data_IF_308750681340
#
_entry.id   IF_308750681340
#
_cell.length_a   1.000
_cell.length_b   1.000
_cell.length_c   1.000
_cell.angle_alpha   90.00
_cell.angle_beta   90.00
_cell.angle_gamma   90.00
#
_symmetry.space_group_name_H-M   'P 1'
#
loop_
_entity.id
_entity.type
_entity.pdbx_description
1 polymer ?
#
# COMPACT_ATOMS: atom_id res chain seq x y z
N UNK A 1 -16.06 -7.48 27.43
CA UNK A 1 -15.49 -6.62 27.00
C UNK A 1 -16.34 -4.94 27.17
N UNK A 2 -15.87 -3.80 27.50
CA UNK A 2 -16.42 -2.73 28.11
C UNK A 2 -17.16 -1.93 26.99
N UNK A 3 -18.08 -0.88 27.64
CA UNK A 3 -18.59 -0.35 25.98
C UNK A 3 -17.21 0.49 25.74
N UNK A 4 -16.43 0.91 26.13
CA UNK A 4 -15.47 1.78 25.52
C UNK A 4 -14.18 1.08 24.89
N UNK A 5 -14.10 -0.30 25.12
CA UNK A 5 -13.29 -1.22 24.13
C UNK A 5 -14.62 -1.57 22.62
N UNK A 6 -15.68 -1.58 22.78
CA UNK A 6 -16.06 -1.58 21.48
C UNK A 6 -16.37 -0.37 20.49
N UNK A 7 -16.33 0.22 21.64
CA UNK A 7 -16.30 1.88 20.60
C UNK A 7 -15.35 2.12 20.22
N UNK A 8 -14.05 1.73 20.72
CA UNK A 8 -12.55 2.03 20.05
C UNK A 8 -12.15 1.00 19.01
N UNK A 9 -12.63 -0.63 19.17
CA UNK A 9 -12.51 -1.58 18.37
C UNK A 9 -13.46 -1.47 17.35
N UNK A 10 -14.88 -0.67 17.36
CA UNK A 10 -15.86 -0.20 15.87
C UNK A 10 -14.92 1.12 15.40
N UNK A 11 -14.31 1.90 15.74
CA UNK A 11 -13.57 3.12 15.34
C UNK A 11 -12.59 2.66 14.29
N UNK A 12 -11.87 1.75 14.87
CA UNK A 12 -10.56 1.16 14.61
C UNK A 12 -11.01 0.46 12.97
N UNK A 13 -11.93 -0.34 12.81
CA UNK A 13 -12.80 -0.97 11.94
C UNK A 13 -12.74 -0.18 11.32
N UNK A 14 -13.73 0.73 11.22
CA UNK A 14 -14.33 2.07 10.40
C UNK A 14 -13.19 2.42 9.66
N UNK A 15 -11.93 3.15 10.31
CA UNK A 15 -10.61 3.57 10.27
C UNK A 15 -10.01 2.57 8.77
N UNK A 16 -9.78 1.60 9.24
CA UNK A 16 -9.64 0.44 8.16
C UNK A 16 -9.73 0.44 7.06
N UNK A 17 -11.31 0.37 6.93
CA UNK A 17 -12.24 0.46 6.04
C UNK A 17 -12.10 1.54 5.09
N UNK A 18 -11.74 2.48 5.49
CA UNK A 18 -11.90 3.98 5.03
C UNK A 18 -10.68 4.06 4.33
N UNK A 19 -9.36 4.00 5.03
CA UNK A 19 -7.92 3.58 4.83
C UNK A 19 -7.66 2.75 3.26
N UNK A 20 -8.22 1.88 3.82
CA UNK A 20 -8.41 0.59 2.68
C UNK A 20 -9.27 1.35 1.27
N UNK A 21 -10.28 1.77 1.36
CA UNK A 21 -11.46 2.16 0.11
C UNK A 21 -10.62 3.81 -0.47
N UNK A 22 -10.07 4.64 -0.11
CA UNK A 22 -9.73 5.57 -0.14
C UNK A 22 -8.21 4.99 -0.97
N UNK A 23 -7.28 4.34 -0.23
CA UNK A 23 -6.57 3.53 -1.16
C UNK A 23 -6.85 2.88 -2.68
N UNK A 24 -7.84 2.24 -2.51
CA UNK A 24 -8.21 1.60 -3.55
C UNK A 24 -8.60 2.70 -4.88
N UNK A 25 -9.63 3.54 -4.47
CA UNK A 25 -9.81 4.60 -5.19
C UNK A 25 -8.70 5.38 -5.93
N UNK A 26 -7.48 5.88 -5.23
CA UNK A 26 -6.56 6.68 -5.74
C UNK A 26 -5.88 5.54 -6.62
N UNK A 27 -5.55 4.02 -6.17
CA UNK A 27 -4.69 3.24 -7.32
C UNK A 27 -5.81 3.40 -8.70
N UNK A 28 -7.04 3.07 -8.51
CA UNK A 28 -7.66 2.86 -9.87
C UNK A 28 -7.49 4.46 -10.63
N UNK A 29 -7.72 5.66 -9.85
CA UNK A 29 -7.97 7.21 -10.43
C UNK A 29 -6.46 6.83 -11.28
N UNK A 30 -5.53 6.72 -10.74
CA UNK A 30 -3.76 6.99 -11.38
C UNK A 30 -3.99 5.78 -12.33
N UNK A 31 -4.83 4.39 -12.28
CA UNK A 31 -4.42 3.64 -13.26
C UNK A 31 -5.24 3.88 -14.91
N UNK A 32 -6.43 4.46 -14.35
CA UNK A 32 -7.09 5.31 -15.78
C UNK A 32 -6.28 6.46 -16.24
N UNK A 33 -5.66 7.26 -15.38
CA UNK A 33 -4.80 8.55 -16.15
C UNK A 33 -3.88 7.75 -16.81
N UNK A 34 -3.03 6.91 -16.02
CA UNK A 34 -1.78 6.55 -16.63
C UNK A 34 -1.66 5.84 -18.21
N UNK A 35 -3.26 5.27 -18.30
CA UNK A 35 -3.65 4.86 -19.13
C UNK A 35 -4.11 5.18 -20.47
N UNK A 36 -4.63 6.79 -20.11
CA UNK A 36 -5.40 8.17 -21.00
C UNK A 36 -3.96 8.31 -21.43
N UNK A 37 -3.12 8.65 -20.29
CA UNK A 37 -1.33 9.36 -21.29
C UNK A 37 -1.07 8.17 -21.91
N UNK A 38 -0.80 7.34 -21.36
CA UNK A 38 0.26 6.47 -22.25
C UNK A 38 -0.73 6.55 -23.88
N UNK A 39 -1.99 6.55 -23.60
CA UNK A 39 -2.82 6.45 -25.20
C UNK A 39 -2.58 7.46 -26.09
N UNK A 40 -2.41 8.95 -24.97
CA UNK A 40 -2.30 9.98 -25.44
C UNK A 40 -0.79 10.23 -25.90
N UNK A 41 0.42 9.59 -25.56
CA UNK A 41 2.01 9.73 -25.75
C UNK A 41 2.09 8.52 -27.04
N UNK A 42 0.90 7.76 -27.47
CA UNK A 42 1.30 6.68 -28.07
C UNK A 42 0.61 7.31 -29.38
N UNK A 43 -0.62 7.55 -29.22
CA UNK A 43 -0.93 8.76 -30.38
C UNK A 43 0.19 9.88 -31.12
N UNK A 44 0.60 10.74 -29.64
CA UNK A 44 1.71 11.86 -30.26
C UNK A 44 2.96 11.43 -30.66
N UNK A 45 3.74 9.97 -30.84
CA UNK A 45 4.75 9.49 -30.42
C UNK A 45 5.41 10.22 -29.95
N UNK A 46 5.40 10.62 -28.73
CA UNK A 46 6.42 11.59 -27.69
C UNK A 46 6.68 10.84 -26.71
N UNK A 47 8.20 10.38 -26.74
CA UNK A 47 8.58 9.85 -25.69
C UNK A 47 8.71 10.65 -24.21
N UNK A 48 9.03 11.75 -24.60
CA UNK A 48 8.45 12.79 -23.16
C UNK A 48 6.95 12.27 -22.57
N UNK A 49 6.24 12.06 -23.10
CA UNK A 49 4.49 12.06 -22.70
C UNK A 49 4.69 11.00 -21.54
N UNK A 50 6.07 9.64 -22.15
CA UNK A 50 6.26 8.50 -21.01
C UNK A 50 6.39 9.16 -19.84
N UNK A 51 7.12 9.79 -19.42
CA UNK A 51 7.34 10.45 -17.89
C UNK A 51 6.44 10.58 -17.40
N UNK A 52 5.49 11.36 -17.36
CA UNK A 52 3.95 11.37 -16.52
C UNK A 52 3.31 10.81 -16.47
N UNK A 53 3.44 8.97 -17.72
CA UNK A 53 3.09 7.86 -17.18
C UNK A 53 2.97 7.12 -15.89
N UNK A 54 5.01 7.50 -16.14
CA UNK A 54 5.38 6.80 -14.99
C UNK A 54 5.24 7.48 -13.43
N UNK A 55 5.12 8.82 -13.02
CA UNK A 55 4.80 9.34 -12.30
C UNK A 55 3.30 9.52 -11.82
N UNK A 56 2.37 9.48 -12.26
CA UNK A 56 0.63 8.82 -12.44
C UNK A 56 0.93 7.68 -11.57
N UNK A 57 1.38 6.22 -12.57
CA UNK A 57 1.63 4.53 -11.63
C UNK A 57 2.21 5.27 -10.24
N UNK A 58 3.44 5.85 -10.39
CA UNK A 58 4.08 5.60 -8.60
C UNK A 58 3.04 6.25 -7.94
N UNK A 59 2.53 7.07 -7.99
CA UNK A 59 1.85 8.21 -6.86
C UNK A 59 0.11 7.16 -6.75
N UNK A 60 -0.13 6.30 -7.92
CA UNK A 60 -1.09 5.36 -7.28
C UNK A 60 -0.87 3.96 -6.60
N UNK A 61 0.58 3.60 -6.86
CA UNK A 61 1.07 2.76 -6.20
C UNK A 61 1.69 2.95 -4.37
N UNK A 62 1.89 4.50 -4.56
CA UNK A 62 2.57 4.42 -3.35
C UNK A 62 1.48 4.78 -1.93
N UNK A 63 0.40 5.59 -2.62
CA UNK A 63 -1.31 5.74 -2.23
C UNK A 63 -1.83 4.33 -1.75
N UNK A 64 -1.46 3.46 -2.00
CA UNK A 64 -2.15 1.67 -2.60
C UNK A 64 -0.92 1.21 -1.39
N UNK A 65 0.20 1.43 -1.23
CA UNK A 65 0.96 0.96 0.16
C UNK A 65 1.01 1.25 1.40
N UNK A 66 0.62 2.88 1.20
CA UNK A 66 0.47 3.65 2.42
C UNK A 66 -1.32 3.39 3.34
N UNK A 67 -1.93 2.66 2.01
CA UNK A 67 -3.66 2.42 2.89
C UNK A 67 -3.48 1.05 3.28
N UNK A 68 -2.28 0.46 2.76
CA UNK A 68 -2.08 -1.03 2.98
C UNK A 68 -1.43 -0.82 4.15
N UNK A 69 0.02 -0.28 4.68
CA UNK A 69 0.61 -0.34 6.35
C UNK A 69 -0.33 0.19 7.01
N UNK A 70 -1.34 1.24 6.43
CA UNK A 70 -2.29 1.53 7.91
C UNK A 70 -3.38 0.43 8.30
N UNK A 71 -3.84 -0.46 7.08
CA UNK A 71 -4.78 -1.25 7.44
C UNK A 71 -4.21 -2.68 8.18
N UNK A 72 -2.59 -2.38 7.90
CA UNK A 72 -1.72 -3.43 8.55
C UNK A 72 -1.44 -3.33 10.07
N UNK A 73 -1.81 -2.23 10.17
CA UNK A 73 -1.36 -1.97 11.63
C UNK A 73 -2.36 -1.51 12.46
N UNK A 74 -3.69 -0.86 11.80
CA UNK A 74 -4.97 -1.34 12.87
C UNK A 74 -4.67 -2.97 13.01
N UNK A 75 -5.15 -3.60 11.80
CA UNK A 75 -5.01 -4.89 12.08
C UNK A 75 -4.35 -5.56 13.18
N UNK A 76 -2.73 -5.50 13.04
CA UNK A 76 -2.02 -5.39 14.34
C UNK A 76 -2.32 -5.02 15.56
N UNK A 77 -2.95 -3.92 15.85
CA UNK A 77 -3.69 -3.41 17.35
C UNK A 77 -4.36 -4.48 17.68
N UNK A 78 -5.64 -4.29 16.28
CA UNK A 78 -6.74 -5.20 17.10
C UNK A 78 -6.73 -6.68 17.47
N UNK A 79 -5.68 -7.11 16.91
CA UNK A 79 -5.36 -8.44 17.06
C UNK A 79 -4.34 -9.03 18.29
N UNK A 80 -3.72 -7.72 18.58
CA UNK A 80 -3.01 -7.65 20.27
C UNK A 80 -3.63 -7.02 21.28
N UNK A 81 -4.45 -6.69 21.13
CA UNK A 81 -5.32 -6.05 22.46
C UNK A 81 -6.15 -5.70 22.50
N UNK A 82 -7.30 -6.47 21.29
CA UNK A 82 -8.59 -6.76 21.03
C UNK A 82 -9.05 -8.13 21.00
N UNK A 83 -8.00 -9.01 20.31
CA UNK A 83 -8.34 -10.31 20.09
C UNK A 83 -7.92 -12.02 21.05
N UNK A 84 -6.93 -11.25 22.46
CA UNK A 84 -6.27 -12.00 23.30
C UNK A 84 -7.82 -12.62 23.97
N UNK A 85 -7.40 -13.92 24.24
CA UNK A 85 -8.75 -14.49 25.17
C UNK A 85 -9.88 -14.40 25.01
N UNK A 86 -11.31 -14.57 24.50
CA UNK A 86 -12.16 -14.69 24.76
C UNK A 86 -12.86 -13.69 23.88
N UNK A 87 -12.15 -13.14 23.17
CA UNK A 87 -12.59 -11.84 21.91
C UNK A 87 -13.25 -12.73 20.54
N UNK A 88 -13.98 -11.53 19.61
CA UNK A 88 -14.08 -12.01 18.55
C UNK A 88 -13.39 -12.84 17.07
N UNK A 89 -12.07 -13.06 17.65
CA UNK A 89 -10.84 -13.75 16.45
C UNK A 89 -10.92 -13.46 15.27
N UNK A 90 -11.14 -12.31 14.80
CA UNK A 90 -11.61 -11.60 13.37
C UNK A 90 -10.05 -11.90 12.41
N UNK A 91 -9.37 -11.16 13.00
CA UNK A 91 -8.16 -10.98 12.61
C UNK A 91 -7.10 -12.22 13.16
N UNK A 92 -7.17 -12.79 13.57
CA UNK A 92 -6.58 -13.93 14.54
C UNK A 92 -7.03 -15.09 13.64
N UNK A 93 -8.44 -15.57 13.26
CA UNK A 93 -8.74 -16.07 11.78
C UNK A 93 -8.43 -16.13 10.50
N UNK A 94 -8.75 -14.19 10.41
CA UNK A 94 -7.83 -14.10 9.24
C UNK A 94 -6.34 -14.44 8.68
N UNK A 95 -5.50 -14.42 9.72
CA UNK A 95 -4.18 -14.51 9.52
C UNK A 95 -3.55 -16.35 9.75
N UNK A 96 -4.86 -17.02 10.15
CA UNK A 96 -4.43 -18.64 9.94
C UNK A 96 -5.29 -19.00 8.82
N UNK A 97 -5.94 -17.95 8.02
CA UNK A 97 -6.39 -18.30 6.61
C UNK A 97 -5.54 -17.92 5.53
N UNK A 98 -4.11 -17.02 5.91
CA UNK A 98 -3.43 -16.80 5.11
C UNK A 98 -2.52 -17.77 5.17
N UNK A 99 -2.40 -18.70 6.22
CA UNK A 99 -1.64 -19.52 6.03
C UNK A 99 -2.02 -21.09 5.29
N UNK A 100 -3.31 -21.13 4.63
CA UNK A 100 -4.01 -21.83 4.33
C UNK A 100 -3.28 -22.18 2.41
N UNK A 101 -2.82 -23.03 1.88
CA UNK A 101 -2.73 -23.09 0.67
C UNK A 101 -3.97 -22.54 -0.40
N UNK A 102 -3.74 -21.60 -1.19
CA UNK A 102 -4.45 -21.23 -2.39
C UNK A 102 -5.43 -19.56 -1.37
N UNK A 103 -5.22 -19.28 -0.35
CA UNK A 103 -5.47 -18.19 0.43
C UNK A 103 -4.57 -17.68 0.50
N UNK A 104 -3.98 -16.34 0.04
CA UNK A 104 -2.59 -15.58 0.07
C UNK A 104 -2.60 -14.20 -0.07
N UNK A 105 -2.77 -13.77 0.94
CA UNK A 105 -2.87 -11.73 0.31
C UNK A 105 -1.72 -11.61 -0.10
N UNK A 106 -0.55 -12.45 0.30
CA UNK A 106 0.64 -12.12 -0.84
C UNK A 106 0.77 -11.96 -1.78
N UNK A 107 -0.34 -12.72 -2.91
CA UNK A 107 -0.56 -12.90 -4.30
C UNK A 107 -1.08 -11.54 -4.60
N UNK A 108 -2.43 -11.03 -4.18
CA UNK A 108 -2.96 -9.83 -4.22
C UNK A 108 -1.26 -8.27 -4.35
N UNK A 109 -0.51 -8.86 -3.27
CA UNK A 109 0.35 -7.48 -3.12
C UNK A 109 1.52 -7.76 -4.31
N UNK A 110 1.88 -8.76 -4.67
CA UNK A 110 2.84 -8.93 -6.04
C UNK A 110 2.00 -8.49 -7.37
N UNK A 111 0.57 -8.93 -7.01
CA UNK A 111 0.03 -8.20 -8.23
C UNK A 111 -0.18 -6.80 -9.07
N UNK A 112 -0.08 -6.31 -7.82
CA UNK A 112 -0.74 -4.45 -8.01
C UNK A 112 1.18 -3.96 -8.35
N UNK A 113 1.91 -4.41 -7.76
CA UNK A 113 3.19 -4.32 -7.97
C UNK A 113 3.67 -4.86 -9.25
N UNK A 114 3.16 -6.02 -9.87
CA UNK A 114 3.83 -6.19 -10.97
C UNK A 114 2.82 -5.75 -12.20
N UNK A 115 1.78 -5.20 -12.10
CA UNK A 115 1.14 -4.42 -12.81
C UNK A 115 1.41 -2.71 -12.77
N UNK A 116 1.66 -2.50 -11.76
CA UNK A 116 2.67 -1.09 -12.20
C UNK A 116 4.06 -0.83 -13.07
N UNK A 117 4.72 -2.54 -12.38
CA UNK A 117 5.70 -2.25 -13.00
C UNK A 117 5.53 -2.50 -14.42
N UNK A 118 4.37 -3.13 -15.13
CA UNK A 118 4.27 -3.47 -16.38
C UNK A 118 3.73 -1.86 -16.84
N UNK A 119 2.95 -1.43 -16.59
CA UNK A 119 2.97 -0.28 -17.25
C UNK A 119 4.01 0.75 -17.48
N UNK A 120 4.96 0.72 -16.29
CA UNK A 120 6.74 1.25 -16.67
C UNK A 120 7.13 0.97 -17.46
N UNK A 121 6.97 -0.42 -17.49
CA UNK A 121 7.99 -1.54 -18.72
C UNK A 121 7.68 -1.04 -20.24
N UNK A 122 6.12 -0.60 -20.20
CA UNK A 122 5.66 -0.54 -21.65
C UNK A 122 5.54 1.13 -21.92
N UNK A 123 5.81 1.62 -20.97
CA UNK A 123 6.13 3.14 -21.04
C UNK A 123 7.87 3.51 -21.55
N UNK A 124 8.60 2.49 -21.17
CA UNK A 124 10.19 2.76 -21.21
C UNK A 124 10.33 2.28 -22.71
N UNK A 125 9.42 0.78 -22.92
CA UNK A 125 9.91 0.61 -24.59
C UNK A 125 9.04 1.63 -25.55
N UNK A 126 8.01 2.10 -25.48
CA UNK A 126 7.41 3.58 -26.18
C UNK A 126 8.53 4.61 -26.32
N UNK A 127 9.21 5.00 -24.88
CA UNK A 127 9.66 6.09 -25.20
C UNK A 127 10.90 5.56 -25.81
N UNK A 128 11.63 4.57 -25.84
CA UNK A 128 12.79 3.73 -26.90
C UNK A 128 11.93 3.95 -28.44
N UNK A 129 11.33 3.40 -29.06
CA UNK A 129 10.30 3.19 -30.27
C UNK A 129 10.28 4.37 -30.67
N UNK A 130 9.46 6.07 -29.75
CA UNK A 130 9.46 7.34 -30.78
C UNK A 130 10.86 8.07 -30.06
N UNK A 131 12.21 7.47 -29.90
CA UNK A 131 13.10 8.45 -29.20
C UNK A 131 13.35 9.35 -30.79
N UNK A 132 13.54 8.51 -32.26
CA UNK A 132 14.18 9.21 -33.55
C UNK A 132 12.52 10.34 -33.42
N UNK A 133 11.61 10.26 -33.00
CA UNK A 133 10.80 10.99 -33.60
C UNK A 133 10.76 12.87 -32.65
N UNK A 134 11.64 13.15 -31.92
CA UNK A 134 12.01 14.47 -31.24
C UNK A 134 12.95 14.61 -31.27
N UNK A 135 13.88 15.96 -31.52
CA UNK A 135 15.13 16.08 -31.37
C UNK A 135 15.48 16.11 -29.94
N UNK A 136 16.68 15.25 -29.40
CA UNK A 136 17.26 14.92 -27.88
C UNK A 136 16.43 13.75 -27.44
N UNK A 137 15.65 12.96 -28.37
CA UNK A 137 14.35 11.74 -27.87
C UNK A 137 15.67 10.78 -27.24
N UNK A 138 16.35 10.53 -27.55
CA UNK A 138 17.55 9.54 -26.67
C UNK A 138 17.58 10.10 -24.97
N UNK A 139 17.77 11.24 -24.96
CA UNK A 139 17.93 11.59 -23.92
C UNK A 139 16.38 11.88 -22.92
N UNK A 140 15.65 11.88 -23.27
CA UNK A 140 14.05 11.69 -22.62
C UNK A 140 13.61 10.41 -22.88
N UNK A 141 14.36 9.07 -23.82
CA UNK A 141 14.06 8.37 -23.53
C UNK A 141 15.14 7.42 -22.21
N UNK A 142 16.21 7.96 -21.97
CA UNK A 142 17.15 7.72 -21.24
C UNK A 142 16.46 7.92 -19.94
N UNK A 143 16.11 9.63 -19.70
CA UNK A 143 15.15 9.94 -18.62
C UNK A 143 14.29 9.06 -18.27
N UNK A 144 13.18 8.79 -19.13
CA UNK A 144 12.04 8.05 -18.57
C UNK A 144 12.53 6.66 -17.93
N UNK A 145 13.62 6.00 -18.65
CA UNK A 145 14.44 4.67 -18.25
C UNK A 145 14.44 4.48 -17.09
N UNK A 146 15.72 5.93 -16.68
CA UNK A 146 15.97 5.83 -15.33
C UNK A 146 15.01 6.45 -14.07
N UNK A 147 14.47 7.16 -14.21
CA UNK A 147 13.32 6.94 -13.40
C UNK A 147 12.11 5.53 -13.19
N UNK A 148 12.37 5.01 -14.33
CA UNK A 148 11.21 4.02 -14.43
C UNK A 148 12.08 2.53 -13.48
N UNK A 149 13.22 2.42 -13.61
CA UNK A 149 14.18 1.56 -13.19
C UNK A 149 14.11 2.27 -11.38
N UNK A 150 14.23 3.03 -11.43
CA UNK A 150 14.06 3.77 -9.86
C UNK A 150 12.82 3.24 -9.11
N UNK A 151 12.02 3.67 -9.60
CA UNK A 151 10.49 3.09 -9.37
C UNK A 151 10.53 1.58 -8.97
N UNK A 152 10.85 0.65 -10.52
CA UNK A 152 10.85 -0.75 -10.10
C UNK A 152 11.72 -1.02 -8.81
N UNK A 153 13.05 -0.50 -8.67
CA UNK A 153 13.28 -1.05 -7.49
C UNK A 153 12.91 -0.27 -6.48
N UNK A 154 12.32 0.69 -5.86
CA UNK A 154 11.43 0.81 -5.01
C UNK A 154 10.46 0.67 -4.79
N UNK A 155 9.50 -0.12 -5.73
CA UNK A 155 8.00 -0.85 -5.42
C UNK A 155 8.12 -2.16 -4.78
N UNK A 156 9.60 -2.79 -5.67
CA UNK A 156 9.75 -4.44 -4.94
C UNK A 156 10.40 -3.70 -3.71
N UNK A 157 11.11 -3.14 -3.14
CA UNK A 157 12.01 -3.17 -1.87
C UNK A 157 10.39 -2.37 -0.99
N UNK A 158 9.66 -2.17 -1.17
CA UNK A 158 8.38 -1.66 -0.16
C UNK A 158 7.37 -2.33 -0.38
N UNK A 159 7.60 -3.74 -1.52
CA UNK A 159 6.54 -4.76 -0.91
C UNK A 159 6.88 -5.32 -0.78
N UNK A 160 8.53 -5.97 -0.76
CA UNK A 160 9.22 -6.67 0.23
C UNK A 160 9.27 -6.01 1.54
N UNK A 161 9.49 -4.97 1.90
CA UNK A 161 9.52 -4.54 2.87
C UNK A 161 7.82 -4.34 3.77
N UNK A 162 6.67 -4.57 3.55
CA UNK A 162 5.65 -4.73 3.33
C UNK A 162 5.32 -6.32 4.24
N UNK A 163 5.83 -7.43 3.12
CA UNK A 163 5.77 -8.43 3.40
C UNK A 163 6.22 -9.07 4.59
N UNK A 164 7.68 -8.65 5.22
CA UNK A 164 8.45 -8.72 6.33
C UNK A 164 8.06 -7.92 7.20
N UNK A 165 7.13 -6.94 7.14
CA UNK A 165 6.51 -6.56 8.73
C UNK A 165 5.24 -7.36 9.06
N UNK A 166 5.18 -7.38 10.42
CA UNK A 166 4.74 -8.28 11.82
C UNK A 166 4.29 -7.06 12.22
N UNK A 167 2.88 -6.66 11.88
CA UNK A 167 2.26 -5.40 13.16
C UNK A 167 1.86 -5.91 14.46
N UNK A 168 1.64 -7.44 14.18
CA UNK A 168 1.12 -7.20 15.40
C UNK A 168 2.29 -7.77 16.67
N UNK A 169 3.57 -8.53 15.96
CA UNK A 169 5.17 -8.08 16.45
C UNK A 169 5.26 -6.80 16.93
N UNK A 170 5.14 -5.69 16.05
CA UNK A 170 5.82 -4.24 16.41
C UNK A 170 4.57 -3.93 17.56
N UNK A 171 3.51 -4.35 17.53
CA UNK A 171 2.21 -3.79 19.03
C UNK A 171 3.19 -4.39 19.93
N UNK A 172 3.33 -5.60 20.07
CA UNK A 172 3.99 -6.61 21.35
C UNK A 172 4.48 -6.00 21.73
N UNK A 173 5.39 -5.07 20.80
CA UNK A 173 7.45 -4.92 21.84
C UNK A 173 6.99 -3.65 21.95
N UNK A 174 6.08 -2.55 21.71
CA UNK A 174 5.50 -1.44 22.04
C UNK A 174 4.25 -1.61 23.26
N UNK A 175 3.41 -2.38 23.71
CA UNK A 175 3.36 -2.81 24.53
C UNK A 175 4.43 -3.11 26.26
N UNK A 176 5.34 -4.11 25.77
CA UNK A 176 6.59 -4.60 26.59
C UNK A 176 6.76 -2.86 26.62
N UNK A 177 6.77 -1.69 26.96
CA UNK A 177 7.48 -0.75 26.90
C UNK A 177 6.99 -0.27 28.17
N UNK A 178 7.79 0.61 29.00
CA UNK A 178 7.04 0.42 30.44
C UNK A 178 5.69 1.65 30.25
N UNK A 179 4.57 1.35 30.77
CA UNK A 179 3.35 1.03 30.65
C UNK A 179 3.80 2.26 32.19
N UNK A 180 3.33 3.71 31.25
CA UNK A 180 2.60 4.60 32.53
C UNK A 180 2.18 4.17 33.05
N UNK A 181 1.79 4.13 34.92
CA UNK A 181 0.93 3.36 35.53
C UNK A 181 -0.44 4.03 35.35
N UNK A 182 -1.41 3.37 34.95
CA UNK A 182 -2.64 3.80 34.74
C UNK A 182 -3.39 4.22 36.17
N UNK A 183 -2.91 5.63 36.63
CA UNK A 183 -3.47 6.16 37.79
C UNK A 183 -4.65 5.39 38.15
N UNK A 184 -4.50 5.10 39.42
CA UNK A 184 -6.51 4.51 39.74
C UNK A 184 -6.93 5.63 40.09
N UNK A 185 -8.18 5.69 39.48
CA UNK A 185 -9.38 6.48 39.73
C UNK A 185 -9.80 6.60 41.24
N UNK A 186 -9.07 7.21 42.16
CA UNK A 186 -9.78 7.32 43.14
C UNK A 186 -11.76 7.58 43.69
N UNK A 187 -11.83 6.36 43.16
CA UNK A 187 -13.64 7.00 43.78
C UNK A 187 -13.70 7.64 44.97
N UNK A 188 -14.07 8.70 44.74
CA UNK A 188 -15.00 9.49 45.68
C UNK A 188 -15.59 9.26 46.38
N UNK A 189 -16.09 8.75 47.60
CA UNK A 189 -17.17 8.33 48.10
C UNK A 189 -17.74 9.16 48.84
N UNK A 190 -18.93 9.10 48.49
CA UNK A 190 -20.05 9.87 49.24
C UNK A 190 -20.95 9.27 49.47
#
# INVERSE_FOLDING_TARGET
MNENERMEYSVLMSRGRDAERTSHYCWIASGIAATMLLSWGMAAKNPALMLPVIFVVAYGFYTMVHGRQQTRLIGGYVKEFFECEGGPQWFTRLGHLEIVPGFSASSTDWLSTMLANAVVVAAVVFAWLYSSTMPRGELYAGIVTGCGMVFAFHSFSETTRLRQSDAAAFWRQIGMGPMEERRPQRMASR
#
